data_IF_127555141822
#
_entry.id   IF_127555141822
#
_cell.length_a   1.000
_cell.length_b   1.000
_cell.length_c   1.000
_cell.angle_alpha   90.00
_cell.angle_beta   90.00
_cell.angle_gamma   90.00
#
_symmetry.space_group_name_H-M   'P 1'
#
loop_
_entity.id
_entity.type
_entity.pdbx_description
1 polymer ?
#
# COMPACT_ATOMS: atom_id res chain seq x y z
N UNK A 1 -13.59 -5.77 -0.34
CA UNK A 1 -14.25 -5.56 1.08
C UNK A 1 -13.17 -4.86 2.06
N UNK A 2 -14.14 -4.63 3.17
CA UNK A 2 -12.99 -4.54 4.39
C UNK A 2 -13.49 -5.42 5.54
N UNK A 3 -12.72 -5.96 6.19
CA UNK A 3 -13.14 -6.53 7.30
C UNK A 3 -12.20 -6.44 8.69
N UNK A 4 -12.97 -6.16 9.78
CA UNK A 4 -13.00 -6.64 10.95
C UNK A 4 -13.02 -7.46 11.64
N UNK A 5 -12.20 -8.33 12.13
CA UNK A 5 -11.50 -9.18 13.29
C UNK A 5 -11.79 -8.33 14.67
N UNK A 6 -12.11 -9.44 15.55
CA UNK A 6 -12.24 -9.45 17.29
C UNK A 6 -10.79 -9.72 17.42
N UNK A 7 -10.09 -9.38 18.52
CA UNK A 7 -8.19 -9.50 18.99
C UNK A 7 -7.96 -10.77 18.68
N UNK A 8 -8.47 -11.58 18.59
CA UNK A 8 -8.08 -12.60 18.78
C UNK A 8 -7.83 -13.61 17.07
N UNK A 9 -8.42 -12.71 15.68
CA UNK A 9 -8.54 -13.12 14.76
C UNK A 9 -9.17 -14.20 14.34
N UNK A 10 -10.40 -14.78 15.46
CA UNK A 10 -10.89 -15.85 15.31
C UNK A 10 -12.56 -15.54 14.68
N UNK A 11 -13.15 -14.19 14.92
CA UNK A 11 -14.31 -13.85 13.99
C UNK A 11 -14.30 -12.28 13.31
N UNK A 12 -14.83 -12.45 12.34
CA UNK A 12 -14.92 -11.23 11.54
C UNK A 12 -16.39 -10.27 12.83
N UNK A 13 -15.76 -9.56 12.96
CA UNK A 13 -17.34 -8.72 13.41
C UNK A 13 -17.73 -7.95 13.03
N UNK A 14 -17.57 -7.17 11.89
CA UNK A 14 -17.58 -6.08 10.94
C UNK A 14 -17.36 -6.67 9.60
N UNK A 15 -18.10 -6.89 8.59
CA UNK A 15 -18.08 -6.37 7.28
C UNK A 15 -18.51 -5.27 6.28
N UNK A 16 -17.61 -4.07 5.68
CA UNK A 16 -18.36 -3.47 4.77
C UNK A 16 -17.78 -3.34 3.48
N UNK A 17 -18.80 -3.17 2.53
CA UNK A 17 -18.07 -2.43 1.21
C UNK A 17 -18.55 -0.97 1.14
N UNK A 18 -17.39 0.23 1.50
CA UNK A 18 -17.52 1.25 1.35
C UNK A 18 -17.91 1.83 0.30
N UNK A 19 -19.05 2.58 0.09
CA UNK A 19 -19.77 3.01 -1.24
C UNK A 19 -18.65 3.91 -2.19
N UNK A 20 -17.31 4.31 -1.49
CA UNK A 20 -16.31 5.07 -2.27
C UNK A 20 -15.24 4.07 -2.59
N UNK A 21 -15.40 2.43 -2.52
CA UNK A 21 -14.68 1.46 -3.19
C UNK A 21 -15.57 1.24 -4.37
N UNK A 22 -16.86 1.40 -4.53
CA UNK A 22 -17.92 0.62 -5.59
C UNK A 22 -17.32 0.85 -7.21
N UNK A 23 -16.40 1.96 -7.63
CA UNK A 23 -15.99 2.09 -9.01
C UNK A 23 -14.45 1.31 -9.24
N UNK A 24 -14.25 0.61 -7.81
CA UNK A 24 -12.58 0.23 -8.11
C UNK A 24 -12.92 -1.03 -8.73
N UNK A 25 -11.88 -1.58 -9.33
CA UNK A 25 -11.95 -3.05 -10.50
C UNK A 25 -11.55 -3.54 -9.74
N UNK A 26 -12.87 -4.92 -9.48
CA UNK A 26 -12.67 -6.26 -9.23
C UNK A 26 -11.18 -6.52 -8.69
N UNK A 27 -10.55 -6.66 -9.59
CA UNK A 27 -8.99 -7.15 -9.67
C UNK A 27 -8.06 -6.08 -9.25
N UNK A 28 -7.86 -5.54 -8.50
CA UNK A 28 -7.44 -3.88 -7.62
C UNK A 28 -8.00 -3.07 -7.00
N UNK A 29 -8.46 -4.28 -5.82
CA UNK A 29 -9.40 -3.88 -4.51
C UNK A 29 -8.13 -2.80 -3.78
N UNK A 30 -8.48 -2.66 -2.18
CA UNK A 30 -7.52 -1.88 -1.71
C UNK A 30 -6.27 -2.60 -1.18
N UNK A 31 -5.29 -2.84 -2.31
CA UNK A 31 -4.13 -3.34 -2.24
C UNK A 31 -3.25 -2.65 -1.40
N UNK A 32 -3.51 -1.20 -1.11
CA UNK A 32 -2.49 -0.44 -0.24
C UNK A 32 -3.32 -0.06 0.86
N UNK A 33 -3.24 -0.40 1.99
CA UNK A 33 -3.73 0.22 3.10
C UNK A 33 -3.27 -0.39 4.74
N UNK A 34 -3.89 0.95 5.21
CA UNK A 34 -2.87 1.34 6.45
C UNK A 34 -3.54 2.12 7.77
N UNK A 35 -4.17 1.53 8.64
CA UNK A 35 -3.80 2.38 9.65
C UNK A 35 -2.75 3.47 10.32
N UNK A 36 -3.19 4.94 10.25
CA UNK A 36 -2.20 5.63 10.57
C UNK A 36 -2.45 5.91 12.24
N UNK A 37 -0.91 6.43 13.22
CA UNK A 37 -1.15 6.46 14.24
C UNK A 37 -2.19 7.49 14.82
N UNK A 38 -2.42 8.68 14.25
CA UNK A 38 -3.73 9.04 14.45
C UNK A 38 -5.12 8.80 14.37
N UNK A 39 -5.07 7.53 14.04
CA UNK A 39 -6.65 6.36 14.11
C UNK A 39 -7.07 6.75 12.89
N UNK A 40 -6.67 7.42 11.77
CA UNK A 40 -7.53 7.48 10.33
C UNK A 40 -6.71 6.14 9.59
N UNK A 41 -7.92 5.70 8.76
CA UNK A 41 -7.43 4.76 7.66
C UNK A 41 -7.07 5.23 6.24
N UNK A 42 -6.02 4.81 5.81
CA UNK A 42 -5.83 5.03 4.12
C UNK A 42 -5.68 3.93 3.56
N UNK A 43 -6.66 4.09 2.09
CA UNK A 43 -6.78 2.58 1.52
C UNK A 43 -6.04 3.65 -0.08
N UNK A 44 -5.52 2.87 -1.01
CA UNK A 44 -5.18 3.46 -2.05
C UNK A 44 -5.79 1.42 -3.16
N UNK A 45 -6.24 2.51 -4.49
CA UNK A 45 -6.33 1.00 -5.45
C UNK A 45 -5.47 0.96 -6.02
N UNK A 46 -5.19 -0.50 -6.79
CA UNK A 46 -4.04 -1.01 -7.25
C UNK A 46 -4.15 -0.45 -8.60
N UNK A 47 -5.11 -0.62 -9.32
CA UNK A 47 -5.74 0.15 -10.64
C UNK A 47 -6.65 1.47 -10.47
N UNK A 48 -5.90 2.01 -11.47
CA UNK A 48 -7.19 3.39 -11.78
C UNK A 48 -8.25 2.67 -11.77
N UNK A 49 -9.38 3.13 -11.46
CA UNK A 49 -10.79 2.95 -11.45
C UNK A 49 -11.19 3.38 -12.93
N UNK A 50 -12.61 2.79 -13.37
CA UNK A 50 -12.94 2.78 -15.04
C UNK A 50 -13.01 3.89 -15.56
N UNK A 51 -12.20 4.01 -16.66
CA UNK A 51 -11.94 5.65 -17.43
C UNK A 51 -11.02 6.84 -16.57
N UNK A 52 -10.32 6.69 -15.42
CA UNK A 52 -9.19 7.09 -14.76
C UNK A 52 -7.76 6.88 -15.10
N UNK A 53 -6.51 8.12 -14.80
CA UNK A 53 -5.61 7.14 -15.30
C UNK A 53 -4.86 7.56 -13.49
N UNK A 54 -5.39 7.90 -12.38
CA UNK A 54 -4.13 8.01 -10.98
C UNK A 54 -5.67 6.94 -10.33
N UNK A 55 -4.28 6.50 -9.44
CA UNK A 55 -4.90 5.22 -8.19
C UNK A 55 -5.77 6.19 -7.45
N UNK A 56 -7.21 5.87 -6.92
CA UNK A 56 -8.42 6.16 -6.30
C UNK A 56 -7.58 5.99 -4.77
N UNK A 57 -7.26 6.63 -4.08
CA UNK A 57 -6.84 6.56 -2.71
C UNK A 57 -7.79 7.16 -2.15
N UNK A 58 -8.06 6.70 -0.77
CA UNK A 58 -9.54 7.02 0.22
C UNK A 58 -8.74 7.02 1.82
N UNK A 59 -9.53 8.57 2.58
CA UNK A 59 -8.88 8.52 3.93
C UNK A 59 -10.11 8.46 4.67
N UNK A 60 -9.97 7.78 5.51
CA UNK A 60 -11.37 7.63 6.48
C UNK A 60 -10.87 7.92 8.23
N UNK A 61 -11.47 8.58 8.92
CA UNK A 61 -11.65 9.27 10.17
C UNK A 61 -11.09 8.45 11.33
N UNK A 62 -11.90 7.54 11.07
CA UNK A 62 -11.66 6.14 11.65
C UNK A 62 -11.83 4.38 11.37
N UNK A 63 -11.90 3.46 11.66
CA UNK A 63 -12.64 2.60 11.35
C UNK A 63 -13.36 2.45 10.38
N UNK A 64 -13.30 2.02 8.77
CA UNK A 64 -14.07 1.99 7.66
C UNK A 64 -14.79 0.95 7.59
N UNK A 65 -15.30 0.31 8.46
CA UNK A 65 -16.61 -0.44 8.33
C UNK A 65 -17.29 0.28 8.92
N UNK A 66 -17.26 1.13 9.32
CA UNK A 66 -18.46 2.49 10.07
C UNK A 66 -18.70 3.00 9.38
N UNK A 67 -19.84 3.37 9.12
CA UNK A 67 -20.95 4.89 8.61
C UNK A 67 -19.85 6.38 8.90
N UNK A 68 -18.99 6.42 8.27
CA UNK A 68 -18.70 8.28 8.34
C UNK A 68 -18.40 8.62 7.13
N UNK A 69 -17.71 10.11 7.32
CA UNK A 69 -17.11 10.92 6.26
C UNK A 69 -16.11 10.60 5.99
N UNK A 70 -15.34 10.29 5.23
CA UNK A 70 -14.32 10.15 4.27
C UNK A 70 -14.14 11.14 3.18
N UNK A 71 -12.74 10.63 2.60
CA UNK A 71 -12.63 11.82 1.70
C UNK A 71 -11.67 11.03 0.12
N UNK A 72 -11.78 11.47 -0.80
CA UNK A 72 -10.78 11.10 -1.80
C UNK A 72 -9.52 12.10 -2.30
N UNK A 73 -8.57 11.10 -2.69
CA UNK A 73 -7.31 12.15 -3.07
C UNK A 73 -6.70 10.82 -4.64
N UNK A 74 -6.65 11.27 -5.14
CA UNK A 74 -5.37 11.14 -6.14
C UNK A 74 -4.03 10.36 -6.00
N UNK A 75 -3.76 8.80 -6.17
CA UNK A 75 -2.40 8.53 -6.43
C UNK A 75 -1.57 8.69 -7.72
N UNK A 76 -0.20 8.99 -8.04
CA UNK A 76 0.24 8.99 -9.31
C UNK A 76 1.74 7.93 -8.44
N UNK A 77 1.84 6.78 -9.27
CA UNK A 77 2.82 5.48 -9.47
C UNK A 77 3.40 6.08 -10.32
N UNK A 78 4.66 6.14 -10.43
CA UNK A 78 5.32 5.92 -11.55
C UNK A 78 5.00 5.37 -12.50
N UNK A 79 4.88 5.46 -14.36
CA UNK A 79 5.16 5.02 -15.14
C UNK A 79 5.09 3.60 -15.15
N UNK A 80 4.16 2.55 -15.09
CA UNK A 80 4.11 1.36 -15.56
C UNK A 80 4.27 0.55 -14.31
N UNK A 81 4.10 1.15 -13.27
CA UNK A 81 3.98 0.69 -11.46
C UNK A 81 2.23 1.08 -11.15
N UNK A 82 2.44 -0.09 -10.36
CA UNK A 82 1.11 -0.17 -9.43
C UNK A 82 1.73 0.02 -7.74
N UNK A 83 0.76 0.37 -6.60
CA UNK A 83 0.80 0.55 -5.60
C UNK A 83 0.52 -1.20 -4.83
N UNK A 84 0.94 -1.81 -4.36
CA UNK A 84 0.87 -2.98 -3.87
C UNK A 84 0.90 -3.22 -2.59
N UNK A 85 1.48 -2.37 -1.61
CA UNK A 85 1.24 -2.16 -0.14
C UNK A 85 1.54 -0.37 0.31
N UNK A 86 1.01 -0.28 1.73
CA UNK A 86 1.34 0.99 2.48
C UNK A 86 1.73 1.00 3.62
N UNK A 87 2.47 1.95 4.13
CA UNK A 87 2.91 1.86 5.92
C UNK A 87 2.98 3.23 6.22
N UNK A 88 2.65 3.31 7.54
CA UNK A 88 3.68 4.55 8.35
C UNK A 88 5.38 4.35 9.03
N UNK A 89 5.46 5.17 8.44
CA UNK A 89 6.92 5.50 9.13
C UNK A 89 6.96 6.43 10.23
N UNK A 90 8.16 5.88 11.05
CA UNK A 90 7.47 6.33 12.70
C UNK A 90 7.56 7.91 12.50
N UNK A 91 8.38 8.64 11.76
CA UNK A 91 8.37 10.35 11.73
C UNK A 91 6.97 10.77 11.00
N UNK A 92 5.92 9.58 10.91
CA UNK A 92 4.41 9.59 10.48
C UNK A 92 4.29 10.21 8.54
N UNK A 93 5.61 9.99 7.91
CA UNK A 93 5.68 9.85 6.23
C UNK A 93 5.05 8.71 5.83
N UNK A 94 4.07 8.59 4.66
CA UNK A 94 3.63 7.24 4.08
C UNK A 94 4.92 6.82 3.23
N UNK A 95 5.33 5.17 3.75
CA UNK A 95 5.93 4.38 2.45
C UNK A 95 5.04 3.87 1.85
N UNK A 96 4.82 3.47 0.54
CA UNK A 96 4.43 3.24 -0.49
C UNK A 96 5.19 2.13 -1.15
N UNK A 97 4.80 0.61 -1.30
CA UNK A 97 5.38 0.16 -2.31
C UNK A 97 4.66 -0.18 -3.61
N UNK A 98 5.45 -0.15 -4.63
CA UNK A 98 4.85 -0.11 -5.64
C UNK A 98 5.51 -0.90 -6.61
N UNK A 99 4.63 -1.58 -7.53
CA UNK A 99 5.33 -2.84 -7.76
C UNK A 99 5.16 -3.08 -9.51
N UNK A 100 5.81 -3.68 -10.33
CA UNK A 100 5.82 -3.30 -11.99
C UNK A 100 5.90 -5.11 -12.82
N UNK A 101 5.40 -5.30 -13.60
CA UNK A 101 5.58 -6.51 -13.74
C UNK A 101 5.86 -6.18 -15.43
N UNK A 102 7.51 -6.68 -15.85
CA UNK A 102 7.89 -6.58 -17.06
C UNK A 102 8.67 -7.85 -17.93
N UNK A 103 8.39 -7.15 -19.37
CA UNK A 103 9.40 -8.56 -20.23
C UNK A 103 10.13 -9.09 -19.78
N UNK A 104 11.14 -10.52 -19.84
CA UNK A 104 9.97 -12.23 -19.84
C UNK A 104 10.05 -12.19 -18.30
N UNK A 105 8.72 -12.08 -17.71
CA UNK A 105 8.37 -11.49 -16.60
C UNK A 105 9.59 -11.60 -15.54
N UNK A 106 10.07 -10.40 -15.20
CA UNK A 106 10.08 -9.70 -14.06
C UNK A 106 9.81 -8.69 -13.40
N UNK A 107 10.19 -8.86 -11.94
CA UNK A 107 9.80 -8.09 -10.97
C UNK A 107 10.12 -7.07 -10.83
N UNK A 108 9.86 -5.90 -10.90
CA UNK A 108 10.81 -4.63 -10.25
C UNK A 108 9.18 -4.04 -9.06
N UNK A 109 10.32 -3.55 -7.96
CA UNK A 109 9.68 -2.94 -6.98
C UNK A 109 10.31 -1.41 -6.33
N UNK A 110 10.15 -0.90 -5.63
CA UNK A 110 10.05 0.52 -5.43
C UNK A 110 9.48 0.97 -4.12
N UNK A 111 10.65 1.61 -3.34
CA UNK A 111 9.79 2.41 -2.15
C UNK A 111 9.95 3.94 -2.49
N UNK A 112 8.39 4.09 -1.97
CA UNK A 112 7.97 5.49 -2.54
C UNK A 112 7.61 6.29 -1.30
N UNK A 113 8.41 7.44 -0.72
CA UNK A 113 7.83 8.14 0.45
C UNK A 113 7.43 8.85 0.21
N UNK A 114 6.23 9.13 0.77
CA UNK A 114 5.21 10.25 0.71
C UNK A 114 4.65 10.91 2.36
N UNK A 115 4.64 12.17 1.56
CA UNK A 115 4.05 13.60 2.74
C UNK A 115 2.89 13.02 3.06
N UNK A 116 2.49 12.58 4.08
CA UNK A 116 1.12 12.44 4.76
C UNK A 116 0.20 13.61 4.50
N UNK A 117 0.72 15.35 4.65
CA UNK A 117 0.71 16.65 4.52
C UNK A 117 0.10 16.81 3.46
N UNK A 118 0.39 16.00 2.51
CA UNK A 118 -0.30 16.05 1.20
C UNK A 118 -1.40 15.30 0.95
N UNK A 119 -1.52 14.35 1.48
CA UNK A 119 -3.03 13.61 1.67
C UNK A 119 -4.51 14.50 1.98
N UNK A 120 -4.91 15.16 0.82
CA UNK A 120 -6.20 16.27 1.77
C UNK A 120 -6.78 15.85 0.35
N UNK A 121 -8.21 16.39 0.50
CA UNK A 121 -9.61 16.14 0.08
C UNK A 121 -9.18 16.59 -1.69
N UNK A 122 -9.61 15.51 -2.46
CA UNK A 122 -9.29 15.91 -3.95
C UNK A 122 -7.70 16.16 -4.71
N UNK A 123 -6.46 16.20 -3.64
CA UNK A 123 -5.30 16.36 -3.84
C UNK A 123 -4.53 15.30 -4.82
N UNK A 124 -3.66 15.51 -5.79
CA UNK A 124 -2.80 14.24 -6.44
C UNK A 124 -1.61 14.37 -5.54
N UNK A 125 -1.50 13.06 -5.37
CA UNK A 125 -0.31 12.59 -4.26
C UNK A 125 0.54 12.20 -5.44
N UNK A 126 1.78 12.30 -5.12
CA UNK A 126 3.52 11.72 -5.47
C UNK A 126 4.10 11.51 -4.59
N UNK A 127 5.33 10.73 -4.49
CA UNK A 127 6.06 10.70 -3.39
C UNK A 127 7.30 10.63 -3.99
N UNK A 128 8.38 10.60 -2.97
CA UNK A 128 10.13 10.46 -3.84
C UNK A 128 10.61 9.13 -3.43
N UNK A 129 10.45 8.46 -4.34
CA UNK A 129 11.15 6.95 -4.41
C UNK A 129 12.59 7.48 -3.67
N UNK A 130 12.71 6.05 -2.93
CA UNK A 130 13.81 6.21 -1.68
C UNK A 130 14.54 4.98 -1.87
N UNK A 131 13.77 3.71 -2.87
CA UNK A 131 14.96 2.42 -2.94
C UNK A 131 13.80 1.95 -4.57
N UNK A 132 14.58 1.02 -4.75
CA UNK A 132 14.48 0.31 -6.26
C UNK A 132 15.33 -0.86 -6.37
N UNK A 133 14.35 -2.26 -6.07
CA UNK A 133 14.57 -3.32 -6.61
C UNK A 133 14.56 -3.63 -7.88
N UNK A 134 15.66 -3.53 -8.39
CA UNK A 134 15.65 -4.36 -10.22
C UNK A 134 17.05 -5.12 -9.99
N UNK A 135 17.10 -6.03 -10.86
CA UNK A 135 18.15 -6.94 -11.26
C UNK A 135 19.35 -6.11 -11.47
N UNK A 136 20.14 -6.58 -10.46
CA UNK A 136 20.83 -7.87 -9.95
C UNK A 136 20.38 -8.20 -8.85
N UNK A 137 19.87 -7.08 -8.01
CA UNK A 137 19.48 -7.37 -6.60
C UNK A 137 18.06 -8.29 -6.79
N UNK A 138 17.92 -8.80 -5.62
CA UNK A 138 16.89 -9.39 -5.10
C UNK A 138 15.69 -8.87 -5.44
N UNK A 139 14.62 -9.52 -6.75
CA UNK A 139 13.48 -8.93 -6.96
C UNK A 139 12.50 -10.01 -6.96
N UNK A 140 11.16 -10.38 -6.23
CA UNK A 140 9.76 -10.74 -6.35
C UNK A 140 9.05 -10.07 -6.85
N UNK A 141 7.24 -10.87 -6.28
CA UNK A 141 6.21 -10.06 -6.30
C UNK A 141 6.28 -9.54 -5.14
N UNK A 142 6.36 -8.37 -4.57
CA UNK A 142 6.35 -7.44 -3.29
C UNK A 142 5.16 -7.06 -3.16
N UNK A 143 4.48 -7.62 -2.48
CA UNK A 143 3.08 -7.40 -2.05
C UNK A 143 2.62 -6.55 -0.57
N UNK A 144 3.84 -7.11 0.13
CA UNK A 144 3.91 -6.26 1.65
C UNK A 144 4.87 -5.42 2.14
N UNK A 145 4.67 -4.24 2.39
CA UNK A 145 5.10 -3.60 3.45
C UNK A 145 5.65 -3.01 4.68
N UNK A 146 6.16 -3.34 5.69
CA UNK A 146 6.00 -2.98 7.24
C UNK A 146 7.23 -1.75 7.70
N UNK A 147 7.07 -1.12 8.84
CA UNK A 147 7.56 -0.55 9.39
C UNK A 147 7.75 -0.76 10.58
N UNK A 148 8.79 -0.85 11.48
CA UNK A 148 9.20 -1.28 12.87
C UNK A 148 10.03 -0.21 13.58
N UNK A 149 10.80 0.12 14.65
CA UNK A 149 11.74 0.49 15.51
C UNK A 149 12.72 -1.01 16.08
N UNK A 150 13.76 -0.83 15.93
CA UNK A 150 14.75 -1.82 16.75
C UNK A 150 15.99 -0.96 17.05
N UNK A 151 16.33 -0.91 18.05
CA UNK A 151 17.19 -0.25 18.63
C UNK A 151 17.30 1.05 18.49
N UNK A 152 16.53 2.08 18.24
CA UNK A 152 16.26 3.37 18.10
C UNK A 152 16.07 3.20 16.27
N UNK A 153 16.87 2.29 15.47
CA UNK A 153 16.57 1.96 13.78
C UNK A 153 15.54 2.34 13.29
N UNK A 154 15.06 2.74 12.45
CA UNK A 154 13.90 2.33 11.60
C UNK A 154 13.88 1.58 10.89
N UNK A 155 13.37 0.50 10.88
CA UNK A 155 13.60 -1.12 9.67
C UNK A 155 12.26 -1.30 9.22
N UNK A 156 12.66 -1.45 7.65
CA UNK A 156 11.62 -2.17 6.59
C UNK A 156 11.42 -3.20 6.41
N UNK A 157 10.58 -3.82 6.43
CA UNK A 157 10.34 -5.03 6.08
C UNK A 157 9.26 -4.89 4.43
N UNK A 158 10.12 -6.06 3.84
CA UNK A 158 9.69 -6.66 2.70
C UNK A 158 9.07 -7.96 2.09
N UNK A 159 7.84 -8.55 2.48
CA UNK A 159 7.16 -9.84 1.83
C UNK A 159 6.66 -9.82 0.14
N UNK A 160 7.29 -10.93 -0.56
CA UNK A 160 6.99 -11.40 -1.41
C UNK A 160 5.51 -11.91 -1.10
N UNK A 161 4.62 -12.04 -2.61
CA UNK A 161 3.43 -12.64 -2.25
C UNK A 161 3.53 -14.02 -3.04
N UNK A 162 3.07 -14.64 -2.74
CA UNK A 162 3.20 -16.63 -3.04
C UNK A 162 2.27 -16.98 -4.37
N UNK A 163 2.38 -16.39 -5.67
CA UNK A 163 1.01 -16.86 -6.21
C UNK A 163 1.34 -18.76 -6.89
N UNK A 164 2.23 -19.18 -5.86
CA UNK A 164 2.00 -20.82 -6.74
C UNK A 164 2.92 -21.11 -7.88
N UNK A 165 3.40 -19.89 -8.35
CA UNK A 165 4.17 -19.55 -9.45
C UNK A 165 5.62 -20.45 -9.38
N UNK A 166 5.89 -21.44 -10.29
CA UNK A 166 7.80 -21.97 -10.12
C UNK A 166 8.29 -20.84 -10.20
N UNK A 167 8.16 -19.56 -10.68
CA UNK A 167 9.61 -18.55 -10.77
C UNK A 167 9.14 -17.52 -9.50
N UNK A 168 8.27 -17.51 -8.73
CA UNK A 168 8.68 -16.64 -7.25
C UNK A 168 9.12 -17.33 -5.87
N UNK A 169 9.51 -16.34 -5.38
CA UNK A 169 9.90 -16.88 -4.28
C UNK A 169 9.14 -16.63 -3.04
N UNK A 170 9.30 -17.09 -2.20
CA UNK A 170 8.78 -16.70 -0.63
C UNK A 170 10.14 -16.14 -0.09
N UNK A 171 10.15 -14.44 0.20
CA UNK A 171 11.35 -13.53 0.32
C UNK A 171 10.92 -12.79 1.69
N UNK A 172 11.31 -12.98 2.82
CA UNK A 172 10.97 -11.87 3.53
C UNK A 172 12.16 -10.91 4.09
N UNK A 173 12.55 -9.54 3.36
CA UNK A 173 13.43 -8.91 3.92
C UNK A 173 13.40 -7.78 4.46
N UNK A 174 14.47 -7.57 5.12
CA UNK A 174 14.57 -6.43 6.31
C UNK A 174 16.00 -5.73 6.16
N UNK A 175 15.42 -4.17 5.74
CA UNK A 175 15.86 -3.08 5.89
C UNK A 175 16.28 -2.31 6.99
N UNK A 176 17.42 -1.82 7.07
CA UNK A 176 17.55 -0.60 7.90
C UNK A 176 17.43 0.61 7.05
N UNK A 177 16.71 1.64 7.29
CA UNK A 177 16.08 2.68 6.72
C UNK A 177 17.00 3.97 7.53
N UNK A 178 18.14 4.28 6.36
CA UNK A 178 18.60 5.70 7.49
C UNK A 178 18.18 7.09 6.77
N UNK A 179 18.10 7.85 8.05
CA UNK A 179 17.86 9.31 7.86
C UNK A 179 18.05 9.80 7.47
#
# INVERSE_FOLDING_TARGET
EIWRYDPGLLRGERMAAPAMMRRWRTAGGPESFARLADGRFVAISESPPRGKRLRDGIVWPGDPTARQASFRFGYRPAPGYDPSDLTQLPDGRLLVLERALGLPFRWYARLVLVDARAVRPGAVVTGRTIARLAPPLLTDNYEGVAATREGGATIVWLLSDDNELFLQRTLLLKFRLEA
#
